data_IF_262808028909
#
_entry.id   IF_262808028909
#
_cell.length_a   1.000
_cell.length_b   1.000
_cell.length_c   1.000
_cell.angle_alpha   90.00
_cell.angle_beta   90.00
_cell.angle_gamma   90.00
#
_symmetry.space_group_name_H-M   'P 1'
#
loop_
_entity.id
_entity.type
_entity.pdbx_description
1 polymer ?
#
# COMPACT_ATOMS: atom_id res chain seq x y z
N UNK A 1 -30.39 13.06 8.88
CA UNK A 1 -29.07 14.07 8.60
C UNK A 1 -28.22 13.03 7.85
N UNK A 2 -27.57 14.00 6.60
CA UNK A 2 -26.51 13.71 5.85
C UNK A 2 -25.41 14.50 5.95
N UNK A 3 -24.55 14.27 7.06
CA UNK A 3 -23.09 14.92 6.73
C UNK A 3 -22.51 13.71 5.93
N UNK A 4 -22.14 14.23 5.00
CA UNK A 4 -21.01 13.84 4.27
C UNK A 4 -20.24 15.39 3.71
N UNK A 5 -19.30 15.23 4.39
CA UNK A 5 -18.69 16.70 4.13
C UNK A 5 -17.03 15.59 3.67
N UNK A 6 -17.47 15.60 2.45
CA UNK A 6 -16.09 15.07 1.63
C UNK A 6 -15.50 16.34 0.59
N UNK A 7 -14.92 17.26 1.18
CA UNK A 7 -14.66 18.55 0.26
C UNK A 7 -12.57 17.36 0.37
N UNK A 8 -12.70 17.36 -1.00
CA UNK A 8 -11.43 17.11 -1.93
C UNK A 8 -10.59 18.13 -1.76
N UNK A 9 -9.69 19.02 -0.74
CA UNK A 9 -9.39 20.69 -1.10
C UNK A 9 -8.13 20.00 -1.99
N UNK A 10 -8.76 20.81 -3.16
CA UNK A 10 -7.82 20.66 -4.15
C UNK A 10 -6.86 21.63 -3.93
N UNK A 11 -5.69 21.65 -3.09
CA UNK A 11 -4.75 22.47 -2.94
C UNK A 11 -3.86 22.41 -4.60
N UNK A 12 -3.14 23.31 -5.24
CA UNK A 12 -2.14 23.36 -6.40
C UNK A 12 -0.93 23.06 -5.42
N UNK A 13 -0.75 22.24 -4.90
CA UNK A 13 0.48 21.63 -4.32
C UNK A 13 0.78 20.27 -4.82
N UNK A 14 1.64 19.42 -4.34
CA UNK A 14 2.73 18.08 -4.38
C UNK A 14 1.55 17.30 -4.10
N UNK A 15 0.46 16.90 -3.44
CA UNK A 15 0.01 16.06 -2.26
C UNK A 15 -1.24 16.33 -2.47
N UNK A 16 -2.22 15.15 -2.87
CA UNK A 16 -4.19 14.94 -3.05
C UNK A 16 -4.28 14.29 -1.86
N UNK A 17 -5.14 14.58 -1.17
CA UNK A 17 -5.23 13.47 0.73
C UNK A 17 -6.92 12.95 0.43
N UNK A 18 -6.74 11.65 0.49
CA UNK A 18 -7.87 11.20 0.76
C UNK A 18 -8.05 10.16 1.87
N UNK A 19 -9.46 10.06 2.59
CA UNK A 19 -9.44 9.21 4.14
C UNK A 19 -10.01 7.94 4.37
N UNK A 20 -9.26 7.17 3.47
CA UNK A 20 -9.27 5.80 3.05
C UNK A 20 -9.12 5.67 4.62
N UNK A 21 -9.59 4.82 5.32
CA UNK A 21 -9.48 4.28 6.54
C UNK A 21 -9.27 2.73 6.82
N UNK A 22 -9.94 1.55 5.64
CA UNK A 22 -8.75 0.39 5.10
C UNK A 22 -8.91 0.13 3.65
N UNK A 23 -8.11 -1.06 3.49
CA UNK A 23 -7.56 -1.22 1.90
C UNK A 23 -8.98 -2.06 1.67
N UNK A 24 -10.20 -1.72 2.01
CA UNK A 24 -11.74 -2.12 1.25
C UNK A 24 -12.53 -1.12 1.22
N UNK A 25 -11.88 0.20 1.89
CA UNK A 25 -12.90 1.67 1.28
C UNK A 25 -12.84 1.34 -0.11
N UNK A 26 -14.08 2.35 -0.42
CA UNK A 26 -14.27 2.51 -1.91
C UNK A 26 -14.79 4.03 -1.97
N UNK A 27 -13.75 4.71 -2.82
CA UNK A 27 -14.07 6.02 -3.05
C UNK A 27 -15.36 6.24 -4.09
N UNK A 28 -15.41 7.20 -3.92
CA UNK A 28 -16.87 7.97 -4.93
C UNK A 28 -16.59 8.44 -6.07
N UNK A 29 -17.30 8.58 -7.11
CA UNK A 29 -16.99 8.18 -8.64
C UNK A 29 -15.82 9.76 -8.63
N UNK A 30 -16.08 11.02 -7.84
CA UNK A 30 -15.30 12.06 -8.18
C UNK A 30 -14.04 12.04 -7.48
N UNK A 31 -13.88 11.22 -6.58
CA UNK A 31 -12.86 10.81 -5.49
C UNK A 31 -12.01 10.15 -6.61
N UNK A 32 -12.25 9.30 -7.25
CA UNK A 32 -11.53 8.34 -8.27
C UNK A 32 -11.15 9.26 -9.21
N UNK A 33 -12.28 10.03 -9.78
CA UNK A 33 -11.59 11.08 -10.73
C UNK A 33 -10.63 12.10 -10.41
N UNK A 34 -10.68 12.40 -9.50
CA UNK A 34 -9.58 13.33 -8.82
C UNK A 34 -8.08 12.70 -8.45
N UNK A 35 -8.26 11.46 -8.06
CA UNK A 35 -6.89 11.02 -8.03
C UNK A 35 -6.47 10.53 -9.15
N UNK A 36 -7.31 10.25 -10.00
CA UNK A 36 -6.44 9.94 -11.66
C UNK A 36 -5.75 10.83 -12.04
N UNK A 37 -6.60 12.22 -11.98
CA UNK A 37 -6.10 13.62 -12.46
C UNK A 37 -4.93 13.61 -11.73
N UNK A 38 -4.79 13.63 -10.66
CA UNK A 38 -4.17 14.15 -9.77
C UNK A 38 -3.10 13.18 -9.88
N UNK A 39 -2.54 12.45 -10.14
CA UNK A 39 -1.97 11.48 -10.46
C UNK A 39 -1.24 11.24 -12.04
N UNK A 40 -1.81 11.63 -12.52
CA UNK A 40 -1.63 12.23 -14.41
C UNK A 40 -0.69 13.96 -14.07
N UNK A 41 -1.15 14.29 -13.48
CA UNK A 41 -0.65 15.33 -13.20
C UNK A 41 1.03 15.74 -12.16
N UNK A 42 0.99 14.18 -11.68
CA UNK A 42 2.17 14.37 -10.66
C UNK A 42 2.28 14.53 -9.22
N UNK A 43 0.97 14.56 -9.17
CA UNK A 43 0.53 14.58 -7.84
C UNK A 43 1.10 13.33 -6.85
N UNK A 44 1.17 13.22 -5.60
CA UNK A 44 1.03 12.19 -4.54
C UNK A 44 -0.17 12.08 -3.94
N UNK A 45 -0.48 10.87 -3.89
CA UNK A 45 -2.00 10.20 -3.07
C UNK A 45 -1.23 10.46 -1.71
N UNK A 46 -2.23 10.66 -0.82
CA UNK A 46 -1.77 10.94 0.63
C UNK A 46 -2.94 10.24 1.35
N UNK A 47 -2.95 9.24 2.39
CA UNK A 47 -3.55 8.57 2.71
C UNK A 47 -3.49 8.26 4.11
N UNK A 48 -3.68 9.09 5.13
CA UNK A 48 -2.94 9.56 6.19
C UNK A 48 -3.73 8.23 6.96
N UNK A 49 -4.75 8.23 6.78
CA UNK A 49 -5.28 7.24 7.83
C UNK A 49 -5.66 5.54 7.41
N UNK A 50 -5.23 5.10 6.35
CA UNK A 50 -4.72 4.01 5.70
C UNK A 50 -3.82 3.14 6.21
N UNK A 51 -3.85 2.34 7.24
CA UNK A 51 -2.80 1.68 8.01
C UNK A 51 -2.49 0.16 7.75
N UNK A 52 -0.94 -0.27 7.47
CA UNK A 52 -0.92 -2.08 7.16
C UNK A 52 -0.44 -2.17 8.34
N UNK A 53 -1.64 -2.97 9.33
CA UNK A 53 -1.54 -3.30 10.63
C UNK A 53 -0.40 -5.15 10.54
N UNK A 54 0.41 -4.53 11.72
CA UNK A 54 0.91 -6.14 11.81
C UNK A 54 0.85 -6.68 12.73
N UNK A 55 0.45 -7.86 12.93
CA UNK A 55 0.07 -8.82 13.90
C UNK A 55 1.12 -9.10 15.26
N UNK A 56 1.05 -9.03 16.26
CA UNK A 56 2.00 -9.67 17.34
C UNK A 56 3.12 -10.09 17.24
N UNK A 57 3.29 -11.30 16.47
CA UNK A 57 4.19 -12.27 16.32
C UNK A 57 5.13 -11.69 14.80
N UNK A 58 4.69 -10.94 14.82
CA UNK A 58 5.20 -10.09 12.77
C UNK A 58 6.33 -8.76 13.35
N UNK A 59 5.92 -8.07 14.76
CA UNK A 59 6.74 -7.28 14.91
C UNK A 59 8.31 -7.72 15.14
N UNK A 60 8.26 -8.66 15.53
CA UNK A 60 10.16 -9.00 15.86
C UNK A 60 10.64 -8.96 14.66
N UNK A 61 10.00 -9.26 13.34
CA UNK A 61 10.83 -9.11 11.88
C UNK A 61 10.96 -7.50 11.69
N UNK A 62 10.97 -6.66 12.12
CA UNK A 62 11.08 -5.45 11.74
C UNK A 62 11.85 -4.96 12.66
N UNK A 63 13.58 -5.31 12.06
CA UNK A 63 14.53 -4.66 12.01
C UNK A 63 15.61 -5.16 11.20
N UNK A 64 16.58 -4.36 10.77
CA UNK A 64 17.44 -4.49 9.67
C UNK A 64 18.29 -6.12 9.65
N UNK A 65 18.05 -6.67 10.36
CA UNK A 65 18.83 -8.59 10.52
C UNK A 65 18.36 -8.93 9.34
N UNK A 66 17.44 -9.24 9.14
CA UNK A 66 16.80 -10.22 8.31
C UNK A 66 17.23 -9.42 6.80
N UNK A 67 17.80 -8.23 6.26
CA UNK A 67 17.93 -7.95 5.15
C UNK A 67 19.56 -8.77 4.88
N UNK A 68 19.36 -9.38 3.88
CA UNK A 68 20.77 -9.79 3.35
C UNK A 68 22.22 -8.16 2.68
N UNK A 69 22.73 -8.34 3.26
CA UNK A 69 24.01 -7.40 3.27
C UNK A 69 24.27 -7.43 1.67
N UNK A 70 23.79 -8.23 0.89
CA UNK A 70 24.74 -8.06 -0.49
C UNK A 70 23.21 -7.52 -1.28
N UNK A 71 22.21 -7.78 -0.91
CA UNK A 71 21.15 -6.95 -1.54
C UNK A 71 20.82 -5.48 -1.01
N UNK A 72 20.39 -4.86 -1.65
CA UNK A 72 19.61 -3.09 -2.00
C UNK A 72 18.64 -3.40 -0.74
N UNK A 73 17.41 -4.47 -0.90
CA UNK A 73 16.34 -4.73 -0.26
C UNK A 73 15.73 -5.70 -0.54
N UNK A 74 14.76 -6.31 0.60
CA UNK A 74 14.00 -7.66 0.64
C UNK A 74 12.94 -6.96 -0.37
N UNK A 75 12.86 -8.04 -1.05
CA UNK A 75 11.95 -8.25 -2.47
C UNK A 75 11.04 -9.18 -2.31
N UNK A 76 9.75 -8.83 -3.04
CA UNK A 76 8.38 -10.32 -3.14
C UNK A 76 8.05 -10.04 -4.85
N UNK A 77 8.73 -11.60 -5.47
CA UNK A 77 7.69 -11.33 -6.61
C UNK A 77 6.37 -12.51 -6.34
N UNK A 78 5.42 -11.72 -6.48
CA UNK A 78 3.93 -12.20 -6.47
C UNK A 78 3.57 -13.34 -7.02
N UNK A 79 4.27 -13.38 -8.79
CA UNK A 79 3.89 -14.93 -9.93
C UNK A 79 4.82 -15.93 -9.06
N UNK A 80 5.52 -15.85 -8.62
CA UNK A 80 6.44 -17.00 -8.37
C UNK A 80 6.39 -17.03 -7.14
N UNK A 81 5.69 -16.18 -6.21
CA UNK A 81 5.34 -16.64 -4.40
C UNK A 81 6.88 -16.75 -3.38
N UNK A 82 7.86 -16.11 -4.48
CA UNK A 82 9.26 -15.77 -3.74
C UNK A 82 9.78 -14.90 -2.95
N UNK A 83 10.24 -15.13 -2.02
CA UNK A 83 11.15 -13.70 -1.29
C UNK A 83 12.55 -13.92 -1.70
N UNK A 84 12.85 -12.67 -2.10
CA UNK A 84 14.17 -12.13 -2.01
C UNK A 84 15.33 -11.21 -1.33
N UNK A 85 16.80 -11.38 -1.41
CA UNK A 85 17.26 -9.99 -0.30
C UNK A 85 17.08 -10.40 0.61
N UNK A 86 16.38 -11.56 1.47
CA UNK A 86 15.94 -11.73 3.03
C UNK A 86 16.85 -12.92 3.34
N UNK A 87 17.32 -12.51 4.80
CA UNK A 87 18.20 -13.75 5.19
C UNK A 87 17.68 -14.14 6.53
N UNK A 88 17.54 -15.32 7.28
CA UNK A 88 16.97 -16.27 8.70
C UNK A 88 16.62 -17.08 8.58
N UNK A 89 16.16 -17.91 9.46
CA UNK A 89 15.52 -18.83 10.14
C UNK A 89 14.14 -19.30 8.72
N UNK A 90 13.63 -20.32 8.17
CA UNK A 90 12.99 -21.00 7.31
C UNK A 90 11.60 -20.12 7.50
N UNK A 91 11.52 -20.44 9.38
CA UNK A 91 10.24 -19.81 9.79
C UNK A 91 10.22 -18.07 9.82
N UNK A 92 11.43 -17.49 9.98
CA UNK A 92 11.05 -15.94 9.98
C UNK A 92 10.74 -15.55 8.29
N UNK A 93 11.69 -16.17 7.53
CA UNK A 93 11.67 -16.09 5.87
C UNK A 93 9.91 -16.34 5.79
N UNK A 94 9.35 -17.13 6.10
CA UNK A 94 8.05 -17.83 5.81
C UNK A 94 7.09 -16.62 6.21
N UNK A 95 7.76 -16.59 7.41
CA UNK A 95 6.79 -14.71 8.51
C UNK A 95 6.60 -13.83 7.34
N UNK A 96 8.06 -13.62 7.37
CA UNK A 96 8.14 -12.50 6.29
C UNK A 96 7.17 -12.33 4.81
N UNK A 97 7.95 -13.14 4.35
CA UNK A 97 7.02 -13.43 3.13
C UNK A 97 5.59 -13.48 3.07
N UNK A 98 4.26 -14.08 4.11
CA UNK A 98 3.79 -13.74 4.66
C UNK A 98 2.84 -12.10 4.55
N UNK A 99 3.73 -11.50 5.42
CA UNK A 99 3.76 -9.79 5.42
C UNK A 99 3.78 -9.47 4.27
N UNK A 100 4.32 -9.61 3.32
CA UNK A 100 4.69 -8.92 2.12
C UNK A 100 3.71 -9.32 0.83
N UNK A 101 3.08 -10.56 1.06
CA UNK A 101 2.08 -11.04 0.57
C UNK A 101 1.15 -10.68 0.72
N UNK A 102 0.70 -10.58 1.81
CA UNK A 102 -0.41 -9.70 2.27
C UNK A 102 -0.81 -8.27 2.07
N UNK A 103 0.49 -7.52 2.09
CA UNK A 103 0.27 -6.27 1.80
C UNK A 103 0.30 -5.63 -0.20
N UNK A 104 0.94 -7.03 -0.67
CA UNK A 104 0.96 -7.08 -2.32
C UNK A 104 -0.67 -7.32 -2.16
N UNK A 105 -1.55 -8.14 -2.28
CA UNK A 105 -2.96 -8.39 -1.66
C UNK A 105 -3.52 -7.35 -1.64
N UNK A 106 -3.50 -6.89 -0.39
CA UNK A 106 -3.69 -5.43 -0.06
C UNK A 106 -3.92 -4.14 -0.44
N UNK A 107 -2.65 -3.93 -1.29
CA UNK A 107 -2.32 -2.48 -2.24
C UNK A 107 -3.06 -2.69 -3.50
N UNK A 108 -2.62 -3.95 -4.29
CA UNK A 108 -3.23 -4.12 -5.38
C UNK A 108 -4.69 -4.04 -5.44
N UNK A 109 -5.61 -4.98 -4.59
CA UNK A 109 -6.92 -4.60 -4.14
C UNK A 109 -7.43 -3.41 -3.93
N UNK A 110 -6.81 -2.41 -3.17
CA UNK A 110 -7.40 -1.03 -2.64
C UNK A 110 -7.09 -0.55 -4.80
N UNK A 111 -5.86 -0.45 -5.13
CA UNK A 111 -5.32 0.23 -6.51
C UNK A 111 -6.48 0.03 -7.03
N UNK A 112 -6.76 -1.13 -7.38
CA UNK A 112 -7.43 -2.09 -9.08
C UNK A 112 -8.68 -1.29 -9.22
N UNK A 113 -9.85 -0.93 -8.03
CA UNK A 113 -10.67 -0.70 -8.22
C UNK A 113 -10.82 1.29 -9.48
N UNK A 114 -9.59 1.74 -8.87
CA UNK A 114 -9.50 3.31 -8.73
C UNK A 114 -8.98 3.80 -9.99
N UNK A 115 -7.75 2.83 -10.62
CA UNK A 115 -7.40 2.95 -11.67
C UNK A 115 -7.81 1.72 -12.89
N UNK A 116 -8.21 2.28 -14.16
CA UNK A 116 -9.24 1.83 -15.44
C UNK A 116 -7.77 0.89 -15.98
N UNK A 117 -7.95 -0.68 -16.12
CA UNK A 117 -6.67 -0.91 -16.91
C UNK A 117 -6.60 0.04 -18.44
N UNK A 118 -5.29 0.11 -18.42
CA UNK A 118 -5.29 1.52 -19.62
C UNK A 118 -5.62 0.72 -20.64
N UNK A 119 -6.46 1.40 -21.67
CA UNK A 119 -7.02 0.88 -23.03
C UNK A 119 -5.35 0.99 -24.14
#
# INVERSE_FOLDING_TARGET
>A
MKHFDTTATLSCGPLLSFSAHNWQADFSSEERAAALNGLEDGQILFLPNLKFSLNPEEHALFTADYSDPKAKNISYHPTADTLRGATGSSQNLSLLKRIIRRFHVQATGFIKPYFPPTL
#
